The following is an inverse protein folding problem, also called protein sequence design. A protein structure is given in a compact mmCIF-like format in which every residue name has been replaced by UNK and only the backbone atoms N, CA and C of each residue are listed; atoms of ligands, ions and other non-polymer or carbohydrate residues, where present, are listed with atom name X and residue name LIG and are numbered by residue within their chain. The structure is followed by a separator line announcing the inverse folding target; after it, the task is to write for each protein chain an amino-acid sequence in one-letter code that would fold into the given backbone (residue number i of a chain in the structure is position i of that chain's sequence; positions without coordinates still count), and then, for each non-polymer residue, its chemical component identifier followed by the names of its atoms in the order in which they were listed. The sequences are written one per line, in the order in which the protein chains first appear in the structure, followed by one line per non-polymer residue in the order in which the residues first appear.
data_IF_180019682567
#
_entry.id   IF_180019682567
#
_cell.length_a   1.000
_cell.length_b   1.000
_cell.length_c   1.000
_cell.angle_alpha   90.00
_cell.angle_beta   90.00
_cell.angle_gamma   90.00
#
_symmetry.space_group_name_H-M   'P 1'
#
loop_
_entity.id
_entity.type
_entity.pdbx_description
1 polymer ?
#
# COMPACT_ATOMS: atom_id res chain seq x y z
N UNK A 1 22.73 22.55 -5.91
CA UNK A 1 22.73 23.12 -6.58
C UNK A 1 21.85 22.75 -7.45
N UNK A 2 20.16 22.25 -7.37
CA UNK A 2 19.55 21.33 -8.82
C UNK A 2 18.75 22.65 -9.44
N UNK A 3 19.29 22.76 -11.00
CA UNK A 3 18.78 23.54 -11.51
C UNK A 3 17.31 22.89 -11.72
N UNK A 4 16.28 23.82 -11.19
CA UNK A 4 14.82 23.98 -11.59
C UNK A 4 14.47 23.21 -13.01
N UNK A 5 14.04 22.22 -13.17
CA UNK A 5 13.68 21.91 -14.54
C UNK A 5 13.06 22.77 -15.01
N UNK A 6 12.63 23.30 -16.15
CA UNK A 6 11.90 24.28 -16.80
C UNK A 6 10.37 23.47 -17.25
N UNK A 7 9.09 24.51 -16.89
CA UNK A 7 7.97 23.82 -17.17
C UNK A 7 8.14 22.98 -18.52
N UNK A 8 8.26 23.39 -19.12
CA UNK A 8 8.55 22.26 -20.46
C UNK A 8 9.68 21.44 -20.76
N UNK A 9 10.08 21.10 -20.04
CA UNK A 9 11.39 20.23 -20.22
C UNK A 9 10.88 18.66 -20.36
N UNK A 10 9.56 18.34 -19.47
CA UNK A 10 9.35 16.96 -20.04
C UNK A 10 8.24 16.84 -21.01
N UNK A 11 7.94 17.83 -22.04
CA UNK A 11 7.80 17.51 -23.79
C UNK A 11 8.97 17.42 -24.67
N UNK A 12 10.39 16.94 -24.33
CA UNK A 12 11.38 16.82 -25.01
C UNK A 12 12.10 16.21 -24.16
N UNK A 13 12.58 16.00 -22.77
CA UNK A 13 13.03 14.87 -22.00
C UNK A 13 12.51 14.65 -21.03
N UNK A 14 13.06 12.81 -20.91
CA UNK A 14 12.23 12.25 -20.13
C UNK A 14 12.62 13.22 -18.75
N UNK A 15 11.13 13.25 -17.45
CA UNK A 15 11.70 14.09 -16.58
C UNK A 15 10.80 13.37 -15.51
N UNK A 16 11.42 12.78 -14.40
CA UNK A 16 10.90 12.90 -13.09
C UNK A 16 9.64 13.11 -11.94
N UNK A 17 8.68 12.58 -12.19
CA UNK A 17 7.11 13.01 -11.56
C UNK A 17 7.72 13.78 -10.23
N UNK A 18 7.43 14.52 -9.66
CA UNK A 18 7.73 15.31 -8.15
C UNK A 18 6.21 15.50 -7.31
N UNK A 19 5.18 15.30 -7.90
CA UNK A 19 4.52 16.20 -7.07
C UNK A 19 3.63 14.90 -6.14
N UNK A 20 3.51 13.82 -6.60
CA UNK A 20 3.15 12.54 -5.72
C UNK A 20 3.79 11.96 -4.50
N UNK A 21 5.23 12.87 -4.64
CA UNK A 21 6.63 12.23 -3.91
C UNK A 21 7.31 13.60 -2.76
N UNK A 22 7.59 14.30 -3.56
CA UNK A 22 8.23 15.72 -2.91
C UNK A 22 7.36 16.21 -1.93
N UNK A 23 8.17 17.30 -0.94
CA UNK A 23 7.89 18.09 -0.22
C UNK A 23 6.34 17.86 0.04
N UNK A 24 5.25 18.22 0.52
CA UNK A 24 3.84 17.83 0.52
C UNK A 24 3.55 16.50 0.03
N UNK A 25 4.09 16.25 -1.23
CA UNK A 25 3.55 15.00 -1.28
C UNK A 25 3.80 13.62 -0.58
N UNK A 26 4.59 13.25 0.22
CA UNK A 26 5.12 12.64 0.98
C UNK A 26 3.61 12.46 1.87
N UNK A 27 3.32 13.19 1.81
CA UNK A 27 1.59 12.75 2.93
C UNK A 27 0.75 12.07 1.94
N UNK A 28 0.92 12.10 0.31
CA UNK A 28 0.06 11.32 -0.16
C UNK A 28 0.90 9.89 -0.66
N UNK A 29 2.36 9.57 -0.63
CA UNK A 29 2.79 8.58 -0.27
C UNK A 29 2.37 7.52 0.68
N UNK A 30 2.70 8.32 1.91
CA UNK A 30 1.70 7.75 3.40
C UNK A 30 0.86 7.36 3.24
N UNK A 31 -0.60 8.34 2.87
CA UNK A 31 -1.65 7.97 2.72
C UNK A 31 -1.96 7.12 1.80
N UNK A 32 -1.57 6.10 0.87
CA UNK A 32 -1.99 5.73 -0.24
C UNK A 32 -1.04 3.67 0.80
N UNK A 33 -0.26 4.15 1.63
CA UNK A 33 1.07 3.02 1.88
C UNK A 33 -0.58 3.18 3.65
N UNK A 34 -0.53 3.48 4.06
CA UNK A 34 -1.41 3.34 5.86
C UNK A 34 -3.28 3.12 4.96
N UNK A 35 -3.44 3.22 3.77
CA UNK A 35 -4.31 3.04 2.41
C UNK A 35 -4.77 1.42 2.81
N UNK A 36 -3.76 1.12 2.11
CA UNK A 36 -3.64 -0.57 1.97
C UNK A 36 -3.22 -1.34 3.06
N UNK A 37 -2.28 -0.92 4.42
CA UNK A 37 -2.15 -1.76 5.34
C UNK A 37 -3.26 -1.51 6.41
N UNK A 38 -3.83 -0.71 6.13
CA UNK A 38 -5.16 -0.69 7.27
C UNK A 38 -6.28 -1.83 6.59
N UNK A 39 -6.62 -1.33 5.30
CA UNK A 39 -7.67 -2.47 4.77
C UNK A 39 -7.33 -3.49 4.38
N UNK A 40 -5.68 -4.01 4.54
CA UNK A 40 -5.71 -5.58 4.14
C UNK A 40 -5.61 -6.16 5.87
N UNK A 41 -5.05 -5.23 7.17
CA UNK A 41 -5.20 -5.28 8.35
C UNK A 41 -6.47 -5.80 8.60
N UNK A 42 -7.31 -5.02 8.60
CA UNK A 42 -9.09 -5.48 8.68
C UNK A 42 -9.33 -6.78 8.15
N UNK A 43 -8.64 -7.04 6.92
CA UNK A 43 -9.41 -7.96 6.54
C UNK A 43 -8.65 -9.62 6.94
N UNK A 44 -7.21 -9.22 6.65
CA UNK A 44 -6.80 -10.60 7.53
C UNK A 44 -7.17 -10.84 9.03
N UNK A 45 -7.44 -9.41 9.82
CA UNK A 45 -8.06 -9.75 11.32
C UNK A 45 -9.34 -10.51 11.20
N UNK A 46 -10.10 -10.22 10.10
CA UNK A 46 -11.42 -10.64 9.53
C UNK A 46 -11.24 -11.87 9.54
N UNK A 47 -10.59 -12.61 8.51
CA UNK A 47 -10.10 -14.06 8.58
C UNK A 47 -10.27 -14.70 9.63
N UNK A 48 -9.22 -14.31 10.35
CA UNK A 48 -8.61 -15.15 11.71
C UNK A 48 -9.72 -14.81 12.74
N UNK A 49 -10.97 -13.57 12.65
CA UNK A 49 -11.95 -13.47 13.97
C UNK A 49 -11.46 -12.57 15.21
N UNK A 50 -10.18 -11.94 15.03
CA UNK A 50 -9.51 -11.40 15.41
C UNK A 50 -10.36 -9.91 15.80
N UNK A 51 -10.91 -9.38 16.90
CA UNK A 51 -11.13 -8.14 16.82
C UNK A 51 -10.13 -6.88 16.92
N UNK A 52 -9.49 -7.27 17.94
CA UNK A 52 -8.21 -5.80 17.78
C UNK A 52 -7.64 -5.66 16.70
N UNK A 53 -7.17 -6.89 15.89
CA UNK A 53 -6.61 -6.35 14.35
C UNK A 53 -8.14 -5.89 13.62
N UNK A 54 -8.74 -5.76 13.52
CA UNK A 54 -10.23 -5.03 12.91
C UNK A 54 -9.75 -4.22 13.67
N UNK A 55 -10.03 -4.19 15.04
CA UNK A 55 -9.88 -2.15 15.24
C UNK A 55 -8.76 -1.09 15.15
N UNK A 56 -7.29 -2.11 14.99
CA UNK A 56 -6.06 -1.36 14.46
C UNK A 56 -6.30 -1.47 12.64
N UNK A 57 -6.68 -2.25 11.55
CA UNK A 57 -6.58 -1.96 10.88
C UNK A 57 -7.93 -0.47 10.65
N UNK A 58 -8.99 -0.34 10.84
CA UNK A 58 -10.02 0.70 11.31
C UNK A 58 -8.95 1.70 11.98
N UNK A 59 -8.69 1.59 12.74
CA UNK A 59 -7.93 3.18 13.31
C UNK A 59 -6.70 3.01 12.21
N UNK A 60 -5.94 2.68 11.62
CA UNK A 60 -5.39 2.77 10.92
C UNK A 60 -5.51 3.85 9.42
N UNK A 61 -6.73 3.39 9.13
CA UNK A 61 -7.73 3.69 8.10
C UNK A 61 -8.08 5.86 8.35
N UNK A 62 -8.33 5.50 9.79
CA UNK A 62 -9.52 6.75 9.77
C UNK A 62 -8.32 7.66 10.96
N UNK A 63 -7.27 7.06 10.93
CA UNK A 63 -6.04 8.59 11.83
C UNK A 63 -5.19 8.40 10.88
N UNK A 64 -4.29 7.39 10.26
CA UNK A 64 -3.24 7.59 9.65
C UNK A 64 -3.61 8.26 7.99
N UNK A 65 -4.30 7.13 7.20
CA UNK A 65 -4.80 7.05 6.01
C UNK A 65 -5.50 8.40 5.70
N UNK A 66 -6.90 8.85 6.64
CA UNK A 66 -7.60 9.85 6.19
C UNK A 66 -6.75 10.99 6.78
N UNK A 67 -6.45 10.88 7.53
CA UNK A 67 -5.16 12.20 8.31
C UNK A 67 -4.75 12.86 7.30
N UNK A 68 -3.53 11.84 6.38
CA UNK A 68 -2.75 12.30 5.76
C UNK A 68 -2.77 12.44 4.74
N UNK A 69 -4.26 12.06 4.05
CA UNK A 69 -4.67 12.97 2.91
C UNK A 69 -5.38 13.79 2.86
N UNK A 70 -5.88 14.60 4.36
CA UNK A 70 -6.65 15.80 4.65
C UNK A 70 -5.64 16.47 4.76
N UNK A 71 -4.12 16.27 5.47
CA UNK A 71 -3.18 17.11 5.64
C UNK A 71 -2.76 17.23 3.88
N UNK A 72 -2.71 16.67 3.40
CA UNK A 72 -2.48 16.95 1.92
C UNK A 72 -3.00 17.69 1.11
N UNK A 73 -4.31 17.76 1.99
CA UNK A 73 -5.34 18.99 0.55
C UNK A 73 -5.19 20.52 1.12
N UNK A 74 -4.55 21.18 0.52
CA UNK A 74 -4.35 22.77 0.03
C UNK A 74 -5.54 23.34 0.95
N UNK A 75 -7.10 22.66 0.67
CA UNK A 75 -7.83 23.09 1.57
C UNK A 75 -8.96 22.36 1.87
N UNK A 76 -8.31 21.70 3.23
CA UNK A 76 -9.23 20.58 3.89
C UNK A 76 -10.43 20.94 3.89
N UNK A 77 -11.03 21.37 4.64
CA UNK A 77 -12.52 22.46 4.66
C UNK A 77 -13.45 22.63 3.40
N UNK A 78 -12.94 21.69 2.47
CA UNK A 78 -13.83 21.90 0.70
C UNK A 78 -13.34 20.10 0.34
N UNK A 79 -13.41 19.47 1.56
CA UNK A 79 -12.83 17.92 0.81
C UNK A 79 -14.96 17.52 0.39
N UNK A 80 -16.03 17.83 0.90
CA UNK A 80 -16.92 17.72 0.61
C UNK A 80 -17.32 17.64 -1.17
N UNK A 81 -16.79 18.83 -1.80
CA UNK A 81 -17.05 18.90 -2.97
C UNK A 81 -15.98 18.01 -3.73
N UNK A 82 -15.44 16.87 -3.11
CA UNK A 82 -14.85 15.42 -4.07
C UNK A 82 -15.76 14.52 -4.31
N UNK A 83 -16.83 14.57 -3.58
CA UNK A 83 -17.57 13.53 -3.97
C UNK A 83 -18.48 14.01 -5.06
N UNK A 84 -18.66 15.09 -5.80
CA UNK A 84 -19.45 15.14 -6.93
C UNK A 84 -19.28 14.96 -8.45
N UNK A 85 -18.08 14.17 -8.51
CA UNK A 85 -18.14 13.48 -9.82
C UNK A 85 -17.56 11.74 -10.22
N UNK A 86 -18.27 10.88 -8.82
CA UNK A 86 -17.11 9.60 -8.71
C UNK A 86 -17.19 8.83 -9.49
N UNK A 87 -17.65 9.10 -10.87
CA UNK A 87 -17.87 8.43 -12.70
C UNK A 87 -16.46 8.65 -13.41
N UNK A 88 -16.04 9.71 -13.24
CA UNK A 88 -14.76 10.20 -14.32
C UNK A 88 -13.74 10.29 -13.47
N UNK A 89 -13.62 10.04 -11.85
CA UNK A 89 -12.64 10.75 -10.86
C UNK A 89 -12.36 9.40 -10.04
N UNK A 90 -10.81 8.91 -10.39
CA UNK A 90 -10.59 7.36 -9.67
C UNK A 90 -10.88 8.01 -7.82
N UNK A 91 -9.95 9.63 -7.90
CA UNK A 91 -10.00 10.04 -6.30
C UNK A 91 -11.02 10.28 -5.98
N UNK A 92 -12.13 10.36 -6.71
CA UNK A 92 -13.40 10.30 -5.77
C UNK A 92 -13.88 9.18 -5.63
N UNK A 93 -13.61 7.92 -6.09
CA UNK A 93 -14.30 6.75 -5.78
C UNK A 93 -13.28 6.15 -4.38
N UNK A 94 -12.13 6.27 -4.49
CA UNK A 94 -11.34 6.10 -3.29
C UNK A 94 -11.60 6.68 -1.49
N UNK A 95 -11.87 8.33 -2.09
CA UNK A 95 -12.38 9.00 -0.95
C UNK A 95 -14.02 8.01 -0.62
N UNK A 96 -14.67 7.72 -1.66
CA UNK A 96 -16.28 6.76 -1.26
C UNK A 96 -15.58 5.87 -0.40
N UNK A 97 -14.93 4.80 -0.94
CA UNK A 97 -14.31 3.96 -0.47
C UNK A 97 -13.96 4.10 1.24
N UNK A 98 -12.75 4.84 1.66
CA UNK A 98 -12.62 5.38 2.85
C UNK A 98 -13.94 6.17 3.54
N UNK A 99 -14.65 6.91 2.65
CA UNK A 99 -15.85 6.82 4.07
C UNK A 99 -16.67 5.82 4.28
N UNK A 100 -16.89 4.72 3.35
CA UNK A 100 -17.98 4.06 3.62
C UNK A 100 -17.45 2.80 4.54
N UNK A 101 -15.72 2.73 4.39
CA UNK A 101 -15.29 1.53 5.21
C UNK A 101 -15.31 2.36 6.92
N UNK A 102 -14.60 3.67 6.81
CA UNK A 102 -15.05 4.41 7.94
C UNK A 102 -16.47 4.02 8.69
N UNK A 103 -17.73 3.88 8.31
CA UNK A 103 -18.57 4.30 8.95
C UNK A 103 -19.08 2.74 9.09
N UNK A 104 -19.50 1.88 7.83
CA UNK A 104 -19.79 0.28 8.12
C UNK A 104 -18.57 -0.50 8.87
N UNK A 105 -17.37 0.03 9.39
CA UNK A 105 -16.13 -0.53 10.02
C UNK A 105 -16.58 -0.02 11.62
N UNK A 106 -17.01 1.28 11.00
CA UNK A 106 -17.41 1.45 13.06
C UNK A 106 -18.86 1.30 13.69
N UNK A 107 -19.93 0.93 12.57
CA UNK A 107 -20.96 0.44 12.90
C UNK A 107 -20.57 -1.12 12.86
N UNK A 108 -19.76 -1.98 12.61
CA UNK A 108 -19.42 -2.85 12.75
C UNK A 108 -18.63 -3.33 13.73
N UNK A 109 -18.23 -2.45 14.78
CA UNK A 109 -16.97 -2.63 15.89
C UNK A 109 -17.73 -2.08 17.39
N UNK A 110 -19.09 -0.72 16.68
CA UNK A 110 -19.87 -0.45 17.57
C UNK A 110 -20.03 -1.10 18.92
N UNK A 111 -20.71 -2.32 18.66
CA UNK A 111 -21.23 -3.44 19.64
C UNK A 111 -19.99 -4.00 21.00
N UNK A 112 -18.60 -3.85 19.95
CA UNK A 112 -17.30 -4.35 20.83
C UNK A 112 -17.27 -3.27 22.01
N UNK A 113 -18.00 -2.00 22.30
CA UNK A 113 -17.74 -0.84 23.43
C UNK A 113 -18.75 -1.29 24.09
N UNK A 114 -18.70 -1.17 26.02
CA UNK A 114 -19.61 -1.36 26.69
C UNK A 114 -21.11 -0.43 26.78
N UNK A 115 -20.83 0.58 26.32
CA UNK A 115 -22.05 1.73 26.17
C UNK A 115 -22.58 1.71 25.09
N UNK A 116 -22.31 1.00 24.18
CA UNK A 116 -22.84 0.43 22.80
C UNK A 116 -23.69 -0.86 23.15
N UNK A 117 -22.94 -1.26 23.87
CA UNK A 117 -23.81 -3.22 23.80
C UNK A 117 -25.24 -3.19 23.85
N UNK A 118 -25.83 -2.18 23.81
CA UNK A 118 -27.29 -2.38 23.74
C UNK A 118 -27.65 -2.08 21.99
N UNK A 119 -26.72 -1.59 21.49
CA UNK A 119 -26.95 -2.04 19.88
C UNK A 119 -27.86 -2.98 19.97
N UNK A 120 -28.75 -3.31 18.32
CA UNK A 120 -29.67 -4.42 17.87
C UNK A 120 -29.09 -5.32 16.88
N UNK A 121 -27.70 -4.96 16.97
CA UNK A 121 -26.97 -6.13 16.43
C UNK A 121 -25.65 -6.30 16.60
N UNK A 122 -25.28 -7.45 16.90
CA UNK A 122 -23.95 -8.33 16.94
C UNK A 122 -22.80 -7.80 15.86
N UNK A 123 -21.41 -7.68 16.92
CA UNK A 123 -20.53 -7.36 16.15
C UNK A 123 -20.02 -8.42 15.70
N UNK A 124 -20.83 -9.79 15.07
CA UNK A 124 -20.92 -10.87 14.47
C UNK A 124 -21.73 -10.90 13.57
N UNK A 125 -22.25 -9.71 12.97
CA UNK A 125 -23.20 -9.14 11.84
C UNK A 125 -22.72 -9.15 11.00
N UNK A 126 -23.62 -10.72 10.15
CA UNK A 126 -22.46 -10.86 8.59
C UNK A 126 -22.74 -9.70 7.59
N UNK A 127 -23.75 -9.04 7.41
CA UNK A 127 -24.03 -7.84 6.63
C UNK A 127 -23.08 -6.56 6.80
N UNK A 128 -22.69 -6.31 8.09
CA UNK A 128 -21.70 -5.26 8.19
C UNK A 128 -20.52 -5.75 8.32
N UNK A 129 -20.13 -7.04 8.60
CA UNK A 129 -18.86 -7.77 8.39
C UNK A 129 -18.21 -7.96 6.98
N UNK A 130 -19.67 -7.76 5.90
CA UNK A 130 -19.23 -8.06 4.61
C UNK A 130 -19.52 -6.83 3.82
N UNK A 131 -20.28 -5.92 4.55
CA UNK A 131 -19.88 -4.35 3.75
C UNK A 131 -18.81 -3.90 3.93
N UNK A 132 -18.53 -3.95 5.51
CA UNK A 132 -17.04 -3.05 5.46
C UNK A 132 -15.75 -4.09 5.23
N UNK A 133 -15.95 -5.33 4.46
CA UNK A 133 -15.01 -6.38 3.81
C UNK A 133 -14.63 -5.86 2.50
N UNK A 134 -16.29 -5.73 2.15
CA UNK A 134 -16.07 -5.09 0.65
C UNK A 134 -15.01 -3.60 0.37
N UNK A 135 -15.47 -2.62 1.05
CA UNK A 135 -14.55 -1.50 1.24
C UNK A 135 -13.54 -1.81 1.45
N UNK A 136 -12.74 -2.49 2.77
CA UNK A 136 -11.32 -2.47 2.88
C UNK A 136 -10.60 -2.80 1.82
N UNK A 137 -11.18 -3.91 0.93
CA UNK A 137 -10.99 -4.31 0.05
C UNK A 137 -10.93 -3.27 -1.13
N UNK A 138 -11.65 -2.93 -1.45
CA UNK A 138 -11.55 -1.99 -2.76
C UNK A 138 -10.90 -0.86 -2.09
N UNK A 139 -10.75 -0.41 -0.96
CA UNK A 139 -9.38 0.82 -0.43
C UNK A 139 -7.81 0.09 -1.04
N UNK A 140 -7.87 -1.44 -0.50
CA UNK A 140 -6.66 -2.06 -0.95
C UNK A 140 -5.94 -2.06 -2.48
N UNK A 141 -6.75 -1.94 -2.90
CA UNK A 141 -7.06 -1.59 -4.85
C UNK A 141 -6.58 -0.50 -5.32
N UNK A 142 -7.10 0.95 -4.59
CA UNK A 142 -7.52 1.96 -5.15
C UNK A 142 -6.60 2.63 -5.33
N UNK A 143 -5.58 2.68 -4.64
CA UNK A 143 -4.22 3.48 -4.52
C UNK A 143 -3.33 3.06 -5.94
N UNK A 144 -3.11 1.76 -6.08
CA UNK A 144 -2.45 1.27 -7.69
C UNK A 144 -3.73 1.89 -8.41
N UNK A 145 -5.05 1.68 -8.85
CA UNK A 145 -5.87 2.25 -9.77
C UNK A 145 -5.81 3.43 -10.18
N UNK A 146 -5.36 4.28 -9.10
CA UNK A 146 -5.28 5.72 -8.74
C UNK A 146 -4.18 6.21 -10.13
N UNK A 147 -3.11 5.66 -9.66
CA UNK A 147 -1.99 5.69 -10.49
C UNK A 147 -2.07 5.05 -11.56
N UNK A 148 -2.89 3.90 -12.14
CA UNK A 148 -2.43 3.12 -13.35
C UNK A 148 -3.10 3.77 -14.44
N UNK A 149 -4.16 5.01 -14.14
CA UNK A 149 -4.87 5.42 -14.85
C UNK A 149 -4.45 6.47 -15.57
N UNK A 150 -2.68 6.82 -15.43
CA UNK A 150 -2.20 7.92 -15.61
C UNK A 150 -1.08 7.77 -16.61
N UNK A 151 -1.85 7.78 -18.16
CA UNK A 151 -1.29 7.54 -19.45
C UNK A 151 0.01 8.36 -19.58
N UNK A 152 0.23 9.29 -18.93
CA UNK A 152 1.59 10.31 -19.06
C UNK A 152 2.71 9.86 -18.69
N UNK A 153 2.61 9.00 -17.51
CA UNK A 153 3.31 7.79 -17.04
C UNK A 153 3.41 6.53 -17.08
N UNK A 154 4.45 6.08 -18.96
CA UNK A 154 4.22 4.58 -18.81
C UNK A 154 4.46 3.30 -17.54
N UNK A 155 5.05 3.53 -16.85
CA UNK A 155 5.76 3.20 -15.61
C UNK A 155 4.48 2.31 -14.86
N UNK A 156 3.70 3.00 -14.66
CA UNK A 156 2.46 3.80 -13.76
C UNK A 156 1.21 2.71 -14.30
N UNK A 157 0.96 3.03 -16.22
CA UNK A 157 -0.02 2.52 -16.54
C UNK A 157 0.35 1.15 -16.79
N UNK A 158 -0.13 -0.11 -15.68
CA UNK A 158 -0.10 -1.12 -15.68
C UNK A 158 -1.08 -1.57 -15.03
N UNK A 159 -1.68 -2.84 -15.38
CA UNK A 159 -2.69 -3.46 -14.61
C UNK A 159 -2.43 -4.50 -13.33
N UNK A 160 -0.89 -4.55 -13.93
CA UNK A 160 -0.10 -5.07 -12.43
C UNK A 160 0.24 -4.21 -11.15
N UNK A 161 0.24 -2.79 -11.35
CA UNK A 161 0.42 -2.43 -10.34
C UNK A 161 -0.44 -2.38 -9.31
N UNK A 162 -1.97 -2.00 -9.41
CA UNK A 162 -2.55 -2.40 -7.91
C UNK A 162 -2.92 -3.69 -7.43
N UNK A 163 -2.51 -5.29 -8.41
CA UNK A 163 -2.50 -6.27 -7.76
C UNK A 163 -1.11 -5.91 -7.09
N UNK A 164 0.17 -5.97 -7.73
CA UNK A 164 1.41 -5.37 -6.69
C UNK A 164 1.52 -4.38 -5.25
N UNK A 165 0.29 -3.53 -5.21
CA UNK A 165 0.38 -2.80 -3.45
C UNK A 165 -0.47 -3.65 -2.99
N UNK A 166 -1.52 -4.30 -3.69
CA UNK A 166 -2.39 -5.60 -2.61
C UNK A 166 -1.87 -5.91 -2.16
N UNK A 167 -0.59 -7.06 -2.45
CA UNK A 167 0.01 -8.04 -2.70
C UNK A 167 1.20 -7.32 -1.30
N UNK A 168 2.13 -6.23 -1.19
CA UNK A 168 2.72 -5.47 -0.16
C UNK A 168 1.80 -5.43 0.90
N UNK A 169 0.37 -4.97 0.35
CA UNK A 169 -0.48 -4.25 1.78
C UNK A 169 -0.49 -5.55 2.31
N UNK A 170 -0.91 -6.70 1.96
CA UNK A 170 -1.44 -7.46 3.04
C UNK A 170 0.07 -8.22 3.64
N UNK A 171 1.41 -8.19 2.80
CA UNK A 171 2.72 -8.33 3.49
C UNK A 171 2.91 -7.50 4.42
N UNK A 172 2.51 -6.18 4.66
CA UNK A 172 2.98 -5.17 5.69
C UNK A 172 2.28 -5.30 6.87
N UNK A 173 0.27 -5.87 5.85
CA UNK A 173 -0.30 -6.18 7.11
C UNK A 173 -0.63 -8.04 8.30
N UNK A 174 0.18 -8.77 7.55
CA UNK A 174 0.31 -9.65 7.91
C UNK A 174 1.38 -9.78 9.24
N UNK A 175 2.53 -9.15 8.81
CA UNK A 175 3.13 -8.76 9.45
C UNK A 175 2.78 -7.92 11.25
N UNK A 176 2.15 -6.70 10.78
CA UNK A 176 1.52 -6.21 11.90
C UNK A 176 0.73 -7.32 12.55
N UNK A 177 -0.23 -8.25 12.25
CA UNK A 177 -0.94 -9.15 12.20
C UNK A 177 -0.56 -10.17 13.35
N UNK A 178 0.80 -10.69 13.47
CA UNK A 178 1.57 -11.30 13.57
C UNK A 178 2.22 -10.58 14.75
N UNK A 179 2.37 -9.45 14.95
CA UNK A 179 2.20 -8.77 16.58
C UNK A 179 1.00 -8.85 17.27
N UNK A 180 0.04 -8.73 17.04
CA UNK A 180 -1.03 -9.09 17.74
C UNK A 180 -1.16 -9.93 18.32
N UNK A 181 -1.28 -11.17 17.34
CA UNK A 181 -1.41 -12.73 17.86
C UNK A 181 -0.41 -12.70 18.91
N UNK A 182 1.24 -12.54 18.79
CA UNK A 182 2.27 -12.18 20.15
C UNK A 182 1.92 -11.47 21.40
N UNK A 183 1.13 -10.94 21.01
CA UNK A 183 1.12 -9.84 21.99
C UNK A 183 -0.09 -10.95 23.02
N UNK A 184 -1.19 -11.29 22.15
CA UNK A 184 -2.69 -11.69 22.42
C UNK A 184 -2.48 -13.32 23.14
N UNK A 185 -0.85 -13.69 23.00
CA UNK A 185 -1.08 -15.06 23.44
C UNK A 185 -1.34 -15.88 22.38
N UNK A 186 -1.79 -15.73 21.56
CA UNK A 186 -2.72 -16.78 20.40
C UNK A 186 -1.31 -17.56 19.81
N UNK A 187 -0.75 -18.10 20.32
CA UNK A 187 0.72 -18.90 19.74
C UNK A 187 0.33 -19.96 18.70
N UNK A 188 -0.91 -20.53 18.88
CA UNK A 188 -1.15 -21.60 17.95
C UNK A 188 -1.50 -20.39 16.53
N UNK A 189 -1.76 -19.44 16.32
CA UNK A 189 -1.89 -18.85 14.87
C UNK A 189 -0.63 -18.43 14.57
N UNK A 190 0.54 -18.64 14.72
CA UNK A 190 1.53 -17.82 14.56
C UNK A 190 1.89 -18.95 13.39
N UNK A 191 2.03 -19.67 13.64
CA UNK A 191 2.59 -20.62 12.39
C UNK A 191 1.68 -20.81 11.10
N UNK A 192 0.36 -20.46 11.35
CA UNK A 192 -0.45 -20.36 10.06
C UNK A 192 -0.51 -18.36 9.51
N UNK A 193 0.08 -17.92 10.40
CA UNK A 193 0.79 -16.09 9.60
C UNK A 193 1.74 -16.29 8.99
N UNK A 194 2.44 -17.15 9.55
CA UNK A 194 4.42 -17.60 8.73
C UNK A 194 3.76 -18.23 7.78
N UNK A 195 2.84 -19.01 7.39
CA UNK A 195 2.54 -19.57 6.30
C UNK A 195 2.29 -18.61 5.35
N UNK A 196 0.83 -17.91 5.76
CA UNK A 196 0.54 -16.95 5.07
C UNK A 196 1.71 -15.74 4.56
N UNK A 197 2.67 -15.15 5.03
CA UNK A 197 3.79 -14.54 5.20
C UNK A 197 4.93 -14.88 4.14
N UNK A 198 5.29 -16.20 4.27
CA UNK A 198 5.97 -16.78 3.24
C UNK A 198 5.53 -16.91 1.98
N UNK A 199 4.11 -17.34 1.99
CA UNK A 199 3.70 -17.33 0.31
C UNK A 199 3.53 -16.11 -0.19
N UNK A 200 2.77 -15.01 0.55
CA UNK A 200 2.92 -13.75 0.21
C UNK A 200 4.33 -13.31 -0.31
N UNK A 201 5.36 -13.40 0.90
CA UNK A 201 6.37 -13.26 -0.22
C UNK A 201 7.15 -13.95 -1.12
N UNK A 202 6.76 -14.99 -1.66
CA UNK A 202 7.01 -15.45 -3.04
C UNK A 202 6.38 -15.08 -4.06
N UNK A 203 4.62 -14.69 -4.01
CA UNK A 203 4.04 -14.07 -4.79
C UNK A 203 4.53 -12.45 -5.16
N UNK A 204 4.68 -11.90 -4.21
CA UNK A 204 4.96 -10.13 -4.29
C UNK A 204 6.28 -9.98 -4.86
N UNK A 205 7.46 -11.05 -4.83
CA UNK A 205 8.70 -11.58 -5.32
C UNK A 205 8.53 -11.66 -7.32
N UNK A 206 7.82 -12.37 -7.83
CA UNK A 206 7.36 -12.73 -8.55
C UNK A 206 6.40 -11.63 -8.93
N UNK A 207 5.64 -10.97 -8.56
CA UNK A 207 4.30 -9.97 -9.55
C UNK A 207 5.80 -8.85 -9.54
N UNK A 208 6.80 -8.30 -8.65
CA UNK A 208 7.59 -7.18 -8.70
C UNK A 208 8.57 -8.08 -9.90
N UNK A 209 9.37 -8.70 -10.15
CA UNK A 209 9.76 -9.30 -11.29
C UNK A 209 9.66 -9.26 -12.69
N UNK A 210 7.94 -9.34 -12.85
CA UNK A 210 6.89 -9.55 -14.27
C UNK A 210 6.62 -8.24 -14.59
N UNK A 211 6.16 -7.10 -13.19
CA UNK A 211 5.39 -5.63 -13.07
C UNK A 211 7.23 -5.23 -13.82
N UNK A 212 8.33 -5.37 -13.01
CA UNK A 212 9.47 -4.25 -13.73
C UNK A 212 9.68 -4.91 -15.83
N UNK A 213 9.64 -6.48 -15.77
CA UNK A 213 9.95 -6.89 -16.72
C UNK A 213 8.49 -6.39 -18.06
N UNK A 214 7.99 -6.34 -17.53
CA UNK A 214 6.63 -5.86 -18.84
C UNK A 214 6.65 -3.98 -18.39
N UNK A 215 6.87 -3.37 -17.52
CA UNK A 215 7.20 -2.36 -17.29
C UNK A 215 8.38 -1.45 -18.52
N UNK A 216 9.58 -2.42 -18.92
CA UNK A 216 10.85 -2.38 -19.78
C UNK A 216 9.91 -2.29 -21.55
N UNK A 217 9.15 -2.69 -21.68
CA UNK A 217 7.92 -2.23 -23.41
C UNK A 217 7.75 -1.14 -23.78
N UNK A 218 8.08 -0.10 -22.94
CA UNK A 218 8.05 1.29 -23.60
C UNK A 218 8.90 2.16 -23.06
N UNK A 219 9.33 3.01 -23.90
CA UNK A 219 10.40 3.62 -23.62
C UNK A 219 10.40 4.54 -21.99
N UNK A 220 9.39 5.32 -21.68
CA UNK A 220 9.34 5.59 -20.31
C UNK A 220 9.48 4.71 -19.36
N UNK A 221 8.92 3.51 -19.24
CA UNK A 221 9.28 2.48 -18.74
C UNK A 221 10.50 1.88 -18.21
N UNK A 222 11.33 1.77 -19.45
CA UNK A 222 12.13 1.17 -19.47
C UNK A 222 13.37 1.85 -18.64
N UNK A 223 13.04 3.53 -19.18
CA UNK A 223 14.07 4.83 -18.37
C UNK A 223 13.57 4.47 -16.84
N UNK A 224 12.18 4.43 -16.46
CA UNK A 224 12.05 4.78 -15.23
C UNK A 224 12.72 3.26 -14.04
N UNK A 225 12.92 2.01 -14.97
CA UNK A 225 13.32 0.80 -14.29
C UNK A 225 14.91 1.13 -14.49
N UNK A 226 15.51 1.53 -15.19
CA UNK A 226 16.68 1.97 -15.57
C UNK A 226 17.08 2.97 -14.06
N UNK A 227 16.37 4.19 -13.95
CA UNK A 227 16.51 4.79 -12.64
C UNK A 227 16.70 4.01 -11.59
N UNK A 228 15.36 3.16 -11.30
CA UNK A 228 15.45 1.99 -10.21
C UNK A 228 16.69 1.30 -9.92
N UNK A 229 17.08 0.50 -11.09
CA UNK A 229 18.41 0.03 -10.95
C UNK A 229 19.93 0.82 -10.66
N UNK A 230 20.15 1.48 -11.44
CA UNK A 230 20.94 2.38 -11.85
C UNK A 230 20.86 3.58 -11.34
N UNK A 231 19.83 4.17 -11.50
CA UNK A 231 19.85 5.85 -10.73
C UNK A 231 19.66 5.93 -9.21
N UNK A 232 19.02 6.97 -9.18
CA UNK A 232 18.68 7.89 -8.22
C UNK A 232 17.64 7.17 -7.34
N UNK A 233 17.14 6.32 -7.45
CA UNK A 233 16.61 5.59 -6.52
C UNK A 233 16.59 3.94 -6.45
N UNK A 234 18.25 3.80 -6.73
CA UNK A 234 18.26 2.24 -6.22
C UNK A 234 18.54 2.07 -5.03
N UNK A 235 19.53 3.02 -4.17
CA UNK A 235 19.06 2.43 -2.82
C UNK A 235 18.14 2.05 -1.99
N UNK A 236 16.29 2.85 -1.94
CA UNK A 236 15.47 2.52 -1.51
C UNK A 236 14.92 1.31 -2.44
N UNK A 237 15.55 1.54 -4.05
CA UNK A 237 14.77 -0.16 -4.31
C UNK A 237 15.35 -0.94 -4.15
N UNK A 238 17.18 -1.58 -3.53
CA UNK A 238 17.54 -2.45 -3.09
C UNK A 238 17.40 -2.67 -1.45
N UNK A 239 18.03 -1.82 -0.98
CA UNK A 239 18.25 -1.20 0.76
C UNK A 239 16.59 -2.25 0.74
N UNK A 240 15.63 -0.74 0.62
CA UNK A 240 14.70 -1.09 1.45
C UNK A 240 13.50 -1.76 0.95
N UNK A 241 13.55 -2.15 -0.31
CA UNK A 241 12.93 -3.12 -1.24
C UNK A 241 13.09 -4.78 -1.00
N UNK A 242 14.45 -4.73 -1.95
CA UNK A 242 14.85 -6.22 -2.04
C UNK A 242 15.34 -7.05 -0.44
N UNK A 243 16.12 -5.89 -0.15
CA UNK A 243 16.91 -6.82 1.42
C UNK A 243 15.75 -7.13 2.69
N UNK A 244 15.12 -5.21 3.15
CA UNK A 244 14.43 -5.82 3.86
C UNK A 244 12.97 -5.83 3.76
N UNK A 245 12.65 -5.66 2.60
CA UNK A 245 11.22 -5.82 2.01
C UNK A 245 10.72 -7.55 1.54
N UNK A 246 12.01 -8.07 1.18
CA UNK A 246 11.97 -9.51 0.55
C UNK A 246 12.84 -10.22 1.11
N UNK A 247 14.06 -10.23 1.39
CA UNK A 247 15.23 -11.15 1.65
C UNK A 247 15.12 -11.46 3.66
N UNK A 248 15.24 -10.61 4.11
CA UNK A 248 15.41 -10.44 5.25
C UNK A 248 14.00 -11.60 5.40
N UNK A 249 12.68 -10.76 5.20
CA UNK A 249 11.69 -11.56 6.16
C UNK A 249 11.72 -13.05 5.42
N UNK A 250 11.60 -13.09 4.43
CA UNK A 250 12.03 -14.65 3.87
C UNK A 250 13.02 -15.82 4.31
N UNK A 251 13.94 -15.51 4.96
CA UNK A 251 14.87 -15.91 6.17
C UNK A 251 14.51 -16.29 7.50
N UNK A 252 13.82 -14.85 7.54
CA UNK A 252 12.78 -15.29 8.88
C UNK A 252 11.64 -16.59 8.89
N UNK A 253 11.27 -16.21 7.76
CA UNK A 253 9.92 -17.31 8.16
C UNK A 253 10.44 -18.82 6.98
N UNK A 254 11.27 -18.85 6.59
CA UNK A 254 12.01 -20.11 6.19
C UNK A 254 12.70 -20.63 7.38
N UNK A 255 13.24 -19.92 8.14
CA UNK A 255 14.00 -20.58 9.48
C UNK A 255 12.78 -20.78 10.39
N UNK A 256 11.75 -20.30 10.65
CA UNK A 256 10.44 -20.26 11.33
C UNK A 256 9.86 -21.76 11.39
N UNK A 257 9.62 -22.03 9.67
CA UNK A 257 9.53 -23.16 8.92
C UNK A 257 10.58 -24.08 8.96
N UNK A 258 11.45 -24.14 9.23
CA UNK A 258 12.54 -24.95 9.71
C UNK A 258 12.67 -25.60 10.97
N UNK A 259 12.49 -25.20 12.21
CA UNK A 259 12.46 -24.92 13.73
C UNK A 259 11.65 -24.92 14.40
N UNK A 260 10.39 -24.95 13.75
CA UNK A 260 9.27 -24.44 14.30
C UNK A 260 9.26 -23.72 15.27
N UNK A 261 9.91 -23.02 16.07
CA UNK A 261 10.27 -22.14 16.97
C UNK A 261 11.30 -20.88 16.99
N UNK A 262 10.64 -19.45 17.14
CA UNK A 262 11.88 -18.32 16.44
C UNK A 262 11.42 -17.68 17.54
N UNK A 263 12.81 -16.92 18.23
CA UNK A 263 12.51 -15.63 18.79
C UNK A 263 11.70 -15.04 18.66
N UNK A 264 10.40 -14.19 19.49
CA UNK A 264 9.74 -13.28 19.20
C UNK A 264 10.20 -11.62 18.65
N UNK A 265 11.63 -12.12 19.15
CA UNK A 265 12.53 -10.51 18.76
C UNK A 265 12.41 -10.56 17.71
N UNK A 266 13.43 -11.66 16.40
CA UNK A 266 13.33 -11.98 15.21
C UNK A 266 12.41 -11.72 14.76
N UNK A 267 11.02 -12.34 14.94
CA UNK A 267 9.88 -12.49 13.97
C UNK A 267 9.64 -10.90 13.97
N UNK A 268 9.56 -10.21 15.25
CA UNK A 268 9.30 -8.76 15.22
C UNK A 268 9.93 -7.97 14.02
N UNK A 269 11.35 -8.18 13.88
CA UNK A 269 12.61 -7.52 13.26
C UNK A 269 11.94 -8.21 11.56
N UNK A 270 11.29 -9.14 11.97
CA UNK A 270 11.21 -9.58 10.44
C UNK A 270 10.16 -8.68 9.77
N UNK A 271 8.85 -8.66 10.71
CA UNK A 271 7.79 -7.21 10.46
C UNK A 271 8.18 -6.47 10.40
N UNK A 272 9.12 -5.49 11.25
CA UNK A 272 9.98 -3.86 10.75
C UNK A 272 9.83 -4.17 9.14
N UNK A 273 11.09 -5.30 9.21
CA UNK A 273 11.45 -4.86 8.01
C UNK A 273 10.69 -5.22 6.56
N UNK A 274 9.52 -5.81 6.53
CA UNK A 274 8.46 -6.04 5.68
C UNK A 274 7.63 -4.78 5.20
N UNK A 275 7.64 -3.99 6.83
CA UNK A 275 6.85 -2.80 6.60
C UNK A 275 7.45 -1.84 5.88
N UNK A 276 8.85 -1.58 6.42
CA UNK A 276 9.96 -0.70 5.34
C UNK A 276 9.96 -1.37 3.68
N UNK A 277 9.76 -2.52 4.18
CA UNK A 277 9.61 -2.87 2.63
C UNK A 277 8.43 -2.61 1.55
N UNK A 278 7.66 -2.50 2.24
CA UNK A 278 5.92 -2.20 1.78
C UNK A 278 6.00 -0.79 1.26
N UNK A 279 6.91 -0.25 2.70
CA UNK A 279 6.50 1.43 2.37
C UNK A 279 7.31 1.97 1.11
N UNK A 280 9.19 1.08 1.09
CA UNK A 280 9.90 1.20 -0.17
C UNK A 280 9.52 0.90 -1.43
N UNK A 281 8.54 -0.18 -1.55
CA UNK A 281 7.69 -0.63 -2.82
C UNK A 281 6.63 1.30 -3.16
N UNK A 282 6.07 1.39 -2.54
CA UNK A 282 5.04 2.98 -2.94
C UNK A 282 6.00 4.24 -3.18
N UNK A 283 7.22 4.35 -2.24
CA UNK A 283 8.63 5.04 -2.49
C UNK A 283 8.91 4.71 -4.09
N UNK A 284 8.84 3.70 -3.98
CA UNK A 284 9.98 3.65 -5.48
C UNK A 284 9.05 3.75 -6.48
N UNK A 285 8.16 3.00 -6.92
CA UNK A 285 6.71 3.00 -7.55
C UNK A 285 6.50 5.11 -8.06
N UNK A 286 6.20 5.47 -6.82
CA UNK A 286 5.99 6.96 -7.26
C UNK A 286 7.08 7.84 -7.42
N UNK A 287 8.26 7.69 -6.48
CA UNK A 287 9.26 8.20 -7.20
C UNK A 287 9.94 8.12 -8.64
N UNK A 288 9.79 6.85 -8.91
CA UNK A 288 10.52 6.27 -10.23
C UNK A 288 9.73 6.62 -11.47
N UNK A 289 8.37 7.37 -11.48
CA UNK A 289 7.67 7.63 -12.38
C UNK A 289 8.20 8.82 -13.33
N UNK A 290 8.15 8.71 -14.39
CA UNK A 290 8.91 9.63 -15.69
C UNK A 290 8.28 9.70 -16.46
N UNK A 291 7.87 10.97 -17.11
CA UNK A 291 7.13 11.67 -17.90
C UNK A 291 7.94 11.40 -19.23
N UNK A 292 7.53 10.33 -20.23
CA UNK A 292 7.31 10.46 -21.31
C UNK A 292 7.37 11.68 -22.27
N UNK A 293 8.52 12.41 -23.20
CA UNK A 293 8.60 12.81 -23.45
C UNK A 293 7.35 13.06 -25.10
N UNK A 294 6.59 14.13 -24.90
CA UNK A 294 6.06 14.37 -26.60
C UNK A 294 6.84 14.34 -27.94
N UNK A 295 7.35 15.36 -27.68
CA UNK A 295 8.55 15.79 -28.89
C UNK A 295 9.88 14.92 -29.05
N UNK A 296 9.73 14.12 -30.20
CA UNK A 296 10.87 13.10 -30.32
C UNK A 296 12.06 14.05 -30.46
N UNK A 297 12.94 13.63 -29.52
CA UNK A 297 14.18 14.62 -29.86
C UNK A 297 15.00 13.65 -30.95
N UNK A 298 15.68 13.85 -31.97
CA UNK A 298 16.17 13.60 -32.72
C UNK A 298 17.87 13.30 -33.11
N UNK A 299 18.30 13.58 -31.40
CA UNK A 299 19.72 13.34 -31.12
C UNK A 299 19.84 11.88 -30.92
N UNK A 300 18.86 10.75 -30.72
CA UNK A 300 18.70 9.77 -30.28
C UNK A 300 18.58 8.87 -30.77
N UNK A 301 18.36 9.00 -32.16
CA UNK A 301 18.09 7.53 -33.58
C UNK A 301 19.36 7.15 -33.72
#
# INVERSE_FOLDING_TARGET
MLLQAKPYEWMVKYTPQRVWINGRGVLLWLAYFFGDLGGAMYLISLYFNNLTGMAIGWGIIILLNGGCHLAFLGRPLRVWRAFTRPQSSWITRGLIFIVCFVVFGALQLAPALPFLAWLPWSIDSLVLRTIAAIFAFLILFYSGFAMSVINAISFWNHALLPVLFAFYGFLGAAGLFLIVVLSSGMESMVGAVETGIRILLVVAAVLLAVYLGSATSTPGGKQSVAELIRGHISIPFYVGLVVLGIVIPLIVSVYFFSTGVVAPSVLIAGVICEVIGSLSLRYCMLKGGIYTPIIPNRLEA
#
